data_IF_327983256780
#
_entry.id   IF_327983256780
#
_cell.length_a   1.000
_cell.length_b   1.000
_cell.length_c   1.000
_cell.angle_alpha   90.00
_cell.angle_beta   90.00
_cell.angle_gamma   90.00
#
_symmetry.space_group_name_H-M   'P 1'
#
loop_
_entity.id
_entity.type
_entity.pdbx_description
1 polymer ?
#
# COMPACT_ATOMS: atom_id res chain seq x y z
N UNK A 1 -13.12 6.27 11.66
CA UNK A 1 -13.26 7.60 10.84
C UNK A 1 -13.85 8.49 11.57
N UNK A 2 -13.46 10.29 11.11
CA UNK A 2 -13.34 10.84 11.79
C UNK A 2 -13.99 12.73 11.50
N UNK A 3 -14.30 12.98 12.25
CA UNK A 3 -15.09 14.68 11.83
C UNK A 3 -13.96 14.94 10.32
N UNK A 4 -12.87 14.88 9.65
CA UNK A 4 -12.25 14.90 8.58
C UNK A 4 -11.41 13.28 8.49
N UNK A 5 -11.55 13.35 6.76
CA UNK A 5 -10.88 12.07 6.18
C UNK A 5 -10.11 12.42 5.19
N UNK A 6 -9.39 11.75 4.60
CA UNK A 6 -8.70 12.33 3.35
C UNK A 6 -8.94 11.25 2.18
N UNK A 7 -8.79 11.55 0.83
CA UNK A 7 -8.76 11.49 -0.20
C UNK A 7 -7.43 11.81 -1.20
N UNK A 8 -7.56 10.97 -2.19
CA UNK A 8 -5.90 10.94 -3.16
C UNK A 8 -5.34 10.18 -2.58
N UNK A 9 -3.83 10.90 -2.56
CA UNK A 9 -2.40 10.88 -2.07
C UNK A 9 -1.97 10.76 -0.94
N UNK A 10 -2.93 10.51 -0.15
CA UNK A 10 -2.73 10.57 1.75
C UNK A 10 -2.26 9.10 2.31
N UNK A 11 -1.52 9.12 3.23
CA UNK A 11 -2.13 10.41 4.15
C UNK A 11 -1.32 12.01 3.93
N UNK A 12 -0.52 11.70 3.06
CA UNK A 12 0.40 12.51 3.39
C UNK A 12 -0.02 14.31 2.22
N UNK A 13 -0.07 13.73 0.99
CA UNK A 13 -0.75 14.67 -0.29
C UNK A 13 -1.73 14.90 -0.46
N UNK A 14 -3.09 13.84 0.02
CA UNK A 14 -4.44 14.14 0.48
C UNK A 14 -5.25 14.96 0.22
N UNK A 15 -6.56 15.38 -0.62
CA UNK A 15 -6.85 16.97 -0.07
C UNK A 15 -7.86 15.80 1.44
N UNK A 16 -7.97 16.79 2.01
CA UNK A 16 -8.95 16.96 3.33
C UNK A 16 -10.20 17.11 2.89
N UNK A 17 -11.23 15.76 3.54
CA UNK A 17 -12.63 15.78 3.42
C UNK A 17 -13.37 15.89 4.50
N UNK A 18 -14.29 17.23 4.73
CA UNK A 18 -15.09 16.86 5.73
C UNK A 18 -15.93 16.12 5.62
N UNK A 19 -16.43 14.97 6.57
CA UNK A 19 -17.08 14.01 6.87
C UNK A 19 -18.22 14.39 8.42
N UNK A 20 -17.82 14.54 9.15
CA UNK A 20 -18.54 15.14 10.25
C UNK A 20 -19.07 13.72 11.00
N UNK A 21 -18.71 12.85 10.40
CA UNK A 21 -19.04 11.46 10.84
C UNK A 21 -18.15 10.29 11.69
N UNK A 22 -19.15 9.73 12.99
CA UNK A 22 -18.28 8.40 13.82
C UNK A 22 -18.33 7.41 12.84
N UNK A 23 -17.53 6.49 13.08
CA UNK A 23 -18.07 4.86 12.87
C UNK A 23 -17.77 4.17 14.16
N UNK A 24 -18.36 3.27 14.37
CA UNK A 24 -18.20 2.64 15.86
C UNK A 24 -19.03 1.33 15.60
N UNK A 25 -18.38 0.21 16.07
CA UNK A 25 -19.33 -1.20 15.68
C UNK A 25 -17.99 -1.89 17.26
N UNK A 26 -18.80 -2.98 17.27
CA UNK A 26 -18.49 -4.14 18.09
C UNK A 26 -17.26 -5.12 17.20
N UNK A 27 -17.36 -5.17 15.98
CA UNK A 27 -17.22 -5.61 14.93
C UNK A 27 -16.36 -4.96 14.02
N UNK A 28 -14.92 -5.79 14.20
CA UNK A 28 -14.14 -4.60 13.69
C UNK A 28 -13.97 -4.91 12.38
N UNK A 29 -14.19 -5.45 11.52
CA UNK A 29 -14.61 -6.44 10.00
C UNK A 29 -15.88 -5.28 9.11
N UNK A 30 -16.55 -5.33 10.41
CA UNK A 30 -18.09 -4.22 10.15
C UNK A 30 -17.76 -3.19 10.39
N UNK A 31 -17.04 -2.62 10.51
CA UNK A 31 -16.19 -1.00 10.80
C UNK A 31 -15.80 -0.64 9.60
N UNK A 32 -14.67 -1.09 9.37
CA UNK A 32 -13.84 -1.32 8.13
C UNK A 32 -14.55 -1.31 7.20
N UNK A 33 -15.64 -2.18 6.49
CA UNK A 33 -16.61 -2.62 5.73
C UNK A 33 -17.36 -1.48 5.56
N UNK A 34 -17.79 -0.62 6.61
CA UNK A 34 -18.77 0.39 6.97
C UNK A 34 -18.22 1.88 5.89
N UNK A 35 -16.75 1.98 6.36
CA UNK A 35 -16.03 2.81 6.25
C UNK A 35 -15.81 2.86 4.29
N UNK A 36 -15.61 1.38 4.08
CA UNK A 36 -14.95 1.69 2.48
C UNK A 36 -16.38 1.85 1.82
N UNK A 37 -17.82 0.99 2.51
CA UNK A 37 -18.58 1.45 1.62
C UNK A 37 -19.45 3.21 1.62
N UNK A 38 -18.71 3.58 2.71
CA UNK A 38 -19.37 5.16 2.91
C UNK A 38 -18.88 5.82 1.84
N UNK A 39 -17.03 5.44 1.35
CA UNK A 39 -15.78 6.08 0.35
C UNK A 39 -16.34 5.55 -0.86
N UNK A 40 -17.61 5.17 -1.13
CA UNK A 40 -17.51 4.03 -2.29
C UNK A 40 -17.05 3.12 -2.83
N UNK A 41 -16.19 2.29 -1.76
CA UNK A 41 -15.27 1.19 -2.42
C UNK A 41 -15.97 -0.38 -1.96
N UNK A 42 -16.01 -0.97 -2.54
CA UNK A 42 -16.62 -2.32 -2.28
C UNK A 42 -15.20 -3.48 -1.38
N UNK A 43 -15.85 -3.38 -0.07
CA UNK A 43 -15.27 -4.01 0.92
C UNK A 43 -14.32 -5.00 0.32
N UNK A 44 -14.92 -5.81 -0.68
CA UNK A 44 -14.41 -7.55 -1.06
C UNK A 44 -13.30 -7.17 -1.51
N UNK A 45 -12.87 -5.54 -2.63
CA UNK A 45 -11.58 -5.43 -3.16
C UNK A 45 -10.77 -5.26 -2.23
N UNK A 46 -10.67 -5.25 -0.96
CA UNK A 46 -9.52 -4.86 0.12
C UNK A 46 -9.28 -6.26 0.67
N UNK A 47 -8.34 -6.90 0.35
CA UNK A 47 -7.34 -7.91 0.75
C UNK A 47 -7.41 -8.16 1.88
N UNK A 48 -7.18 -7.16 3.28
CA UNK A 48 -6.96 -7.28 4.38
C UNK A 48 -8.55 -7.69 4.73
N UNK A 49 -9.18 -6.59 5.05
CA UNK A 49 -10.69 -7.08 5.01
C UNK A 49 -11.27 -8.63 4.66
N UNK A 50 -11.28 -8.78 3.01
CA UNK A 50 -11.69 -10.02 2.98
C UNK A 50 -11.24 -10.88 4.33
N UNK A 51 -9.52 -11.33 4.21
CA UNK A 51 -9.09 -12.19 4.71
C UNK A 51 -9.59 -12.10 6.00
N UNK A 52 -9.96 -11.36 6.84
CA UNK A 52 -10.55 -11.25 8.32
C UNK A 52 -11.67 -11.45 8.36
N UNK A 53 -12.47 -11.43 7.65
CA UNK A 53 -13.93 -12.41 7.08
C UNK A 53 -13.77 -13.51 6.99
N UNK A 54 -12.50 -14.10 6.25
CA UNK A 54 -12.37 -15.67 5.74
C UNK A 54 -11.91 -16.51 6.93
N UNK A 55 -10.94 -15.55 8.23
CA UNK A 55 -10.77 -16.24 9.57
C UNK A 55 -11.90 -16.20 10.49
N UNK A 56 -13.02 -15.64 10.19
CA UNK A 56 -14.40 -15.50 11.18
C UNK A 56 -14.07 -14.07 11.89
N UNK A 57 -13.07 -13.40 12.07
CA UNK A 57 -12.41 -12.35 12.84
C UNK A 57 -13.74 -11.34 12.83
N UNK A 58 -14.74 -11.40 11.92
CA UNK A 58 -15.75 -10.05 11.77
C UNK A 58 -16.69 -10.59 10.33
N UNK A 59 -18.11 -9.95 10.27
CA UNK A 59 -18.81 -10.14 9.39
C UNK A 59 -18.58 -8.71 8.08
N UNK A 60 -18.34 -9.16 6.57
CA UNK A 60 -18.34 -7.33 5.79
C UNK A 60 -19.57 -7.67 5.90
N UNK A 61 -20.96 -8.43 6.03
CA UNK A 61 -22.50 -7.96 5.51
C UNK A 61 -23.26 -8.47 6.63
N UNK A 62 -24.24 -8.30 6.67
CA UNK A 62 -25.53 -8.74 7.67
C UNK A 62 -25.16 -7.91 8.80
N UNK A 63 -24.67 -6.34 9.01
CA UNK A 63 -24.73 -5.22 9.81
C UNK A 63 -25.62 -5.09 10.30
N UNK A 64 -26.37 -4.21 11.25
CA UNK A 64 -27.52 -3.31 11.81
C UNK A 64 -26.49 -2.09 11.54
N UNK A 65 -26.82 -1.15 11.16
CA UNK A 65 -26.74 -0.08 11.11
C UNK A 65 -27.62 1.05 11.82
N UNK A 66 -27.09 1.47 12.79
CA UNK A 66 -27.57 2.83 13.54
C UNK A 66 -27.04 3.94 13.26
N UNK A 67 -28.37 4.75 13.40
CA UNK A 67 -27.96 6.02 12.97
C UNK A 67 -28.14 6.65 11.78
N UNK A 68 -26.76 7.38 11.05
CA UNK A 68 -27.16 7.63 9.51
C UNK A 68 -27.64 6.24 8.65
N UNK A 69 -28.13 6.67 7.49
CA UNK A 69 -28.15 6.06 6.49
C UNK A 69 -26.64 6.05 5.68
N UNK A 70 -26.08 5.07 5.02
CA UNK A 70 -25.04 4.79 4.35
C UNK A 70 -24.99 5.69 2.92
N UNK A 71 -26.50 5.67 2.47
CA UNK A 71 -26.74 6.33 1.40
C UNK A 71 -26.71 7.75 1.68
N UNK A 72 -26.93 8.35 2.64
CA UNK A 72 -26.63 9.57 2.93
C UNK A 72 -25.65 10.08 3.03
N UNK A 73 -24.71 9.28 3.71
CA UNK A 73 -23.69 10.33 3.95
C UNK A 73 -22.12 9.39 3.09
N UNK A 74 -22.43 8.84 1.84
CA UNK A 74 -22.17 7.87 0.86
C UNK A 74 -21.40 9.27 0.13
N UNK A 75 -20.09 8.76 -0.22
CA UNK A 75 -18.69 10.11 -0.96
C UNK A 75 -18.34 9.25 -2.02
N UNK A 76 -18.24 9.61 -3.20
CA UNK A 76 -17.09 8.98 -4.00
C UNK A 76 -15.83 9.18 -3.98
N UNK A 77 -14.84 8.69 -3.15
CA UNK A 77 -13.22 9.08 -2.99
C UNK A 77 -12.33 9.08 -3.80
N UNK A 78 -11.42 10.15 -4.44
CA UNK A 78 -10.48 9.82 -5.46
C UNK A 78 -9.28 9.10 -4.58
N UNK A 79 -9.16 8.18 -5.43
CA UNK A 79 -7.83 7.00 -5.07
C UNK A 79 -6.61 7.56 -5.57
N UNK A 80 -5.26 6.85 -5.24
CA UNK A 80 -3.81 7.74 -5.85
C UNK A 80 -3.43 6.58 -7.08
N UNK A 81 -4.37 5.79 -7.23
CA UNK A 81 -4.08 4.37 -8.47
C UNK A 81 -5.31 4.86 -9.44
N UNK A 82 -5.01 5.14 -10.45
CA UNK A 82 -5.39 5.55 -11.93
C UNK A 82 -5.78 3.82 -12.38
N UNK A 83 -6.69 3.33 -12.79
CA UNK A 83 -7.25 2.27 -13.20
C UNK A 83 -6.14 1.11 -14.14
N UNK A 84 -5.21 1.77 -14.45
CA UNK A 84 -4.08 1.20 -15.53
C UNK A 84 -3.27 0.96 -14.20
N UNK A 85 -2.53 1.73 -12.99
CA UNK A 85 -2.14 1.08 -11.55
C UNK A 85 -2.72 0.16 -11.06
N UNK A 86 -4.47 -0.03 -11.16
CA UNK A 86 -4.27 -1.29 -10.34
C UNK A 86 -4.60 -2.29 -11.14
N UNK A 87 -4.41 -2.49 -12.48
CA UNK A 87 -4.18 -3.77 -13.25
C UNK A 87 -2.31 -4.15 -12.98
N UNK A 88 -1.64 -3.24 -12.56
CA UNK A 88 -0.36 -3.81 -12.58
C UNK A 88 -0.10 -4.09 -10.70
N UNK A 89 -0.93 -3.49 -9.97
CA UNK A 89 -0.64 -4.54 -8.64
C UNK A 89 -1.71 -5.57 -8.57
N UNK A 90 -2.56 -5.51 -9.18
CA UNK A 90 -3.12 -6.81 -9.44
C UNK A 90 -2.22 -8.50 -9.99
N UNK A 91 -1.35 -7.55 -10.92
CA UNK A 91 -0.51 -9.03 -11.64
C UNK A 91 0.61 -9.19 -10.74
N UNK A 92 0.85 -8.35 -10.17
CA UNK A 92 1.96 -8.47 -9.13
C UNK A 92 1.65 -9.34 -7.77
N UNK A 93 -0.03 -8.85 -7.13
CA UNK A 93 -0.39 -10.04 -6.56
C UNK A 93 -0.40 -11.11 -7.01
N UNK A 94 -1.17 -11.72 -8.31
CA UNK A 94 -1.32 -13.02 -8.80
C UNK A 94 0.11 -13.56 -9.16
N UNK A 95 1.33 -12.67 -8.92
CA UNK A 95 2.45 -13.27 -9.53
C UNK A 95 3.21 -13.89 -7.89
N UNK A 96 2.91 -13.02 -7.01
CA UNK A 96 3.32 -13.06 -5.86
C UNK A 96 2.39 -14.59 -4.83
N UNK A 97 1.15 -15.07 -5.03
CA UNK A 97 0.67 -15.72 -4.99
C UNK A 97 0.72 -16.87 -5.22
N UNK A 98 0.93 -17.01 -6.65
CA UNK A 98 1.66 -18.15 -7.78
C UNK A 98 2.81 -18.62 -6.73
N UNK A 99 3.70 -17.85 -6.35
CA UNK A 99 5.29 -18.37 -5.96
C UNK A 99 4.87 -18.27 -4.93
N UNK A 100 3.95 -18.41 -4.02
CA UNK A 100 3.66 -18.89 -2.96
C UNK A 100 3.36 -19.90 -2.63
N UNK A 101 2.15 -20.50 -3.45
CA UNK A 101 1.90 -21.87 -3.74
C UNK A 101 3.24 -22.69 -4.62
N UNK A 102 3.97 -22.27 -4.80
CA UNK A 102 5.26 -23.28 -5.32
C UNK A 102 6.54 -23.75 -4.33
N UNK A 103 6.37 -23.70 -3.43
CA UNK A 103 7.22 -24.05 -2.21
C UNK A 103 8.73 -23.55 -1.94
N UNK A 104 9.01 -22.94 -1.48
CA UNK A 104 9.82 -22.28 -0.33
C UNK A 104 11.34 -22.65 -1.06
N UNK A 105 11.47 -22.35 -2.02
CA UNK A 105 12.68 -22.07 -3.07
C UNK A 105 13.59 -21.29 -2.58
N UNK A 106 15.54 -21.44 -2.62
CA UNK A 106 16.19 -20.13 -2.63
C UNK A 106 15.92 -19.09 -3.39
N UNK A 107 15.20 -18.97 -4.55
CA UNK A 107 14.84 -17.84 -5.66
C UNK A 107 13.55 -17.37 -5.18
N UNK A 108 12.85 -17.86 -4.36
CA UNK A 108 11.79 -17.13 -3.93
C UNK A 108 12.23 -16.29 -2.70
N UNK A 109 12.76 -16.48 -1.77
CA UNK A 109 13.55 -15.56 -1.18
C UNK A 109 13.75 -14.41 -1.47
N UNK A 110 14.71 -14.54 -2.96
CA UNK A 110 15.64 -13.65 -3.82
C UNK A 110 14.17 -12.87 -4.46
N UNK A 111 13.58 -13.78 -5.19
CA UNK A 111 12.26 -12.86 -5.57
C UNK A 111 11.25 -11.78 -5.00
N UNK A 112 11.24 -12.61 -3.43
CA UNK A 112 10.55 -11.79 -2.09
C UNK A 112 11.14 -10.51 -1.74
N UNK A 113 12.41 -10.72 -1.95
CA UNK A 113 13.06 -9.52 -1.51
C UNK A 113 13.54 -8.39 -2.39
N UNK A 114 13.93 -9.05 -3.42
CA UNK A 114 13.67 -7.96 -4.72
C UNK A 114 11.97 -6.78 -5.02
N UNK A 115 11.09 -7.83 -4.86
CA UNK A 115 9.75 -7.62 -4.90
C UNK A 115 9.11 -6.62 -3.26
N UNK A 116 9.54 -7.13 -2.62
CA UNK A 116 9.43 -6.23 -1.37
C UNK A 116 9.98 -4.95 -1.03
N UNK A 117 11.54 -5.21 -2.41
CA UNK A 117 12.18 -3.64 -2.10
C UNK A 117 11.92 -2.72 -3.55
N UNK A 118 11.00 -3.33 -4.30
CA UNK A 118 10.67 -2.56 -4.82
C UNK A 118 9.39 -1.85 -5.12
N UNK A 119 8.36 -2.88 -4.27
CA UNK A 119 7.65 -2.38 -3.89
C UNK A 119 7.08 -1.12 -2.50
N UNK A 120 8.39 -1.31 -1.89
CA UNK A 120 8.96 -0.21 -0.88
C UNK A 120 8.68 0.88 -1.73
N UNK A 121 7.58 1.93 -0.98
CA UNK A 121 7.59 3.38 -1.33
C UNK A 121 9.34 4.14 -0.44
N UNK A 122 9.94 4.65 -1.54
CA UNK A 122 10.82 5.20 -0.68
C UNK A 122 10.70 7.18 -0.54
N UNK A 123 10.95 7.67 0.22
CA UNK A 123 11.04 9.28 -0.11
C UNK A 123 11.84 9.46 -1.15
N UNK A 124 12.18 10.44 -1.94
CA UNK A 124 12.49 11.20 -2.90
C UNK A 124 12.78 12.53 -2.30
N UNK A 125 13.48 13.41 -2.21
CA UNK A 125 13.86 15.03 -2.07
C UNK A 125 14.20 15.54 -3.63
N UNK A 126 13.23 16.26 -4.10
CA UNK A 126 13.79 17.16 -5.26
C UNK A 126 13.99 18.37 -5.14
N UNK A 127 14.22 18.79 -6.39
CA UNK A 127 15.18 20.03 -6.61
C UNK A 127 14.42 21.15 -5.70
N UNK A 128 13.21 21.26 -5.22
CA UNK A 128 12.46 22.50 -5.13
C UNK A 128 12.56 22.26 -3.33
N UNK A 129 13.54 21.84 -2.86
CA UNK A 129 13.88 22.01 -1.82
C UNK A 129 14.64 23.07 -1.22
N UNK A 130 13.75 23.74 -0.58
CA UNK A 130 14.37 24.67 0.24
C UNK A 130 15.61 24.22 0.96
N UNK A 131 16.02 23.49 1.72
CA UNK A 131 17.12 23.12 2.49
C UNK A 131 16.56 23.44 3.97
N UNK A 132 15.73 23.33 4.88
CA UNK A 132 15.25 23.88 5.92
C UNK A 132 15.02 22.84 6.88
N UNK A 133 15.55 21.88 6.43
CA UNK A 133 16.16 21.01 7.50
C UNK A 133 15.18 19.89 8.30
N UNK A 134 13.78 20.40 8.24
CA UNK A 134 12.40 19.69 9.37
C UNK A 134 13.04 18.37 9.13
N UNK A 135 12.86 17.59 7.72
CA UNK A 135 13.14 16.87 7.81
C UNK A 135 13.74 15.41 8.39
N UNK A 136 14.96 16.39 8.53
CA UNK A 136 16.24 15.99 9.76
C UNK A 136 15.53 15.50 11.10
N UNK A 137 15.15 16.51 11.56
CA UNK A 137 14.26 16.24 13.37
C UNK A 137 13.03 15.30 13.41
N UNK A 138 12.66 15.34 12.11
CA UNK A 138 11.35 14.44 11.44
C UNK A 138 11.60 13.27 11.48
N UNK A 139 12.78 12.46 11.10
CA UNK A 139 13.10 11.51 11.04
C UNK A 139 13.39 10.35 12.52
N UNK A 140 12.91 9.34 12.83
CA UNK A 140 12.81 9.10 14.03
C UNK A 140 13.90 8.16 14.28
N UNK A 141 14.34 7.26 12.96
CA UNK A 141 15.82 6.77 12.73
C UNK A 141 16.74 7.22 12.16
N UNK A 142 17.15 8.38 12.25
CA UNK A 142 17.85 9.29 12.09
C UNK A 142 18.40 8.79 10.62
N UNK A 143 17.58 8.39 9.54
CA UNK A 143 18.05 8.16 8.34
C UNK A 143 18.39 9.57 7.51
N UNK A 144 18.09 10.47 7.69
CA UNK A 144 18.47 11.57 6.42
C UNK A 144 19.61 12.45 6.97
N UNK A 145 20.88 12.61 6.57
CA UNK A 145 22.10 13.63 7.28
C UNK A 145 22.07 15.17 6.86
N UNK A 146 23.00 15.64 7.29
CA UNK A 146 23.10 16.94 7.17
C UNK A 146 23.15 17.58 5.65
N UNK A 147 23.26 16.55 4.76
CA UNK A 147 23.94 17.08 3.17
C UNK A 147 22.24 16.67 2.69
N UNK A 148 20.94 16.31 3.20
CA UNK A 148 19.69 16.26 2.90
C UNK A 148 19.59 14.64 2.10
N UNK A 149 20.91 13.70 2.15
CA UNK A 149 21.16 12.41 1.67
C UNK A 149 20.05 11.41 2.65
N UNK A 150 19.40 10.99 1.99
CA UNK A 150 18.28 10.11 2.48
C UNK A 150 19.05 8.28 2.23
N UNK A 151 19.65 7.46 3.82
CA UNK A 151 20.39 6.47 3.80
C UNK A 151 18.94 5.45 3.86
N UNK A 152 18.26 4.66 2.57
CA UNK A 152 17.54 4.07 2.51
C UNK A 152 17.76 2.61 2.90
N UNK A 153 18.86 2.03 3.50
CA UNK A 153 18.98 1.11 4.56
C UNK A 153 18.70 1.55 5.58
N UNK A 154 18.72 2.68 6.12
CA UNK A 154 18.45 3.04 7.63
C UNK A 154 16.78 2.80 7.82
N UNK A 155 16.02 3.86 6.58
CA UNK A 155 15.00 4.28 6.18
C UNK A 155 14.11 3.46 6.48
N UNK A 156 12.91 3.62 7.11
CA UNK A 156 11.94 2.41 7.37
C UNK A 156 10.49 2.58 6.91
N UNK A 157 10.66 3.56 5.81
CA UNK A 157 9.47 3.81 4.41
C UNK A 157 8.53 4.89 5.15
N UNK A 158 8.68 5.03 6.46
CA UNK A 158 7.28 5.87 7.37
C UNK A 158 6.44 7.27 7.17
N UNK A 159 6.95 7.69 5.89
CA UNK A 159 6.71 8.71 5.10
C UNK A 159 6.22 10.00 5.95
N UNK A 160 6.87 10.10 7.54
CA UNK A 160 6.84 11.29 8.34
C UNK A 160 7.57 12.53 7.88
N UNK A 161 9.06 12.39 7.20
CA UNK A 161 9.50 13.18 6.40
C UNK A 161 8.93 13.96 4.99
N UNK A 162 7.99 13.27 4.52
CA UNK A 162 7.30 13.93 3.22
C UNK A 162 6.39 15.19 3.90
N UNK A 163 5.33 14.21 5.03
CA UNK A 163 4.27 15.59 5.85
C UNK A 163 5.32 16.10 6.36
N UNK A 164 6.14 15.99 7.27
CA UNK A 164 7.56 16.96 7.75
C UNK A 164 7.66 18.08 6.43
N UNK A 165 7.67 18.09 5.34
CA UNK A 165 8.43 19.17 4.30
C UNK A 165 7.06 20.67 3.83
N UNK A 166 7.06 21.45 4.21
CA UNK A 166 5.94 22.64 4.30
C UNK A 166 6.59 23.09 2.65
N UNK A 167 7.08 22.57 1.79
CA UNK A 167 7.37 22.72 0.55
C UNK A 167 6.71 21.88 -0.29
N UNK A 168 6.43 20.62 0.31
CA UNK A 168 6.13 19.57 -0.76
C UNK A 168 7.29 18.93 -1.42
N UNK A 169 8.25 19.24 -1.35
CA UNK A 169 9.71 18.82 -1.99
C UNK A 169 10.20 17.72 -1.47
N UNK A 170 9.17 16.71 -0.63
CA UNK A 170 9.73 15.63 -0.13
C UNK A 170 8.59 14.48 -1.27
N UNK A 171 9.12 13.38 -2.00
CA UNK A 171 8.13 12.95 -2.61
C UNK A 171 8.06 10.97 -2.30
N UNK A 172 6.46 10.37 -2.85
CA UNK A 172 7.21 8.66 -2.80
C UNK A 172 8.06 8.87 -3.91
N UNK A 173 9.43 7.47 -4.46
CA UNK A 173 9.27 7.13 -5.40
C UNK A 173 8.54 6.67 -6.38
N UNK A 174 8.45 7.38 -7.74
CA UNK A 174 7.61 6.16 -8.59
C UNK A 174 8.52 5.00 -8.84
N UNK A 175 7.05 3.33 -8.53
CA UNK A 175 7.81 2.63 -8.50
C UNK A 175 7.98 1.87 -10.55
N UNK A 176 9.51 1.84 -10.57
CA UNK A 176 9.76 1.45 -12.73
C UNK A 176 8.65 -0.05 -12.75
N UNK A 177 7.72 0.58 -13.43
CA UNK A 177 6.78 -0.77 -14.02
C UNK A 177 7.70 -1.85 -14.71
N UNK A 178 8.74 -1.23 -15.55
CA UNK A 178 9.88 -2.22 -16.27
C UNK A 178 10.61 -3.15 -15.72
N UNK A 179 11.09 -2.59 -14.38
CA UNK A 179 11.75 -2.86 -13.16
C UNK A 179 10.94 -4.11 -12.57
N UNK A 180 10.25 -4.01 -12.38
CA UNK A 180 8.89 -5.14 -11.60
C UNK A 180 8.69 -6.12 -12.32
N UNK A 181 8.27 -5.66 -13.88
CA UNK A 181 7.89 -6.53 -14.91
C UNK A 181 9.29 -7.50 -15.16
N UNK A 182 10.68 -7.27 -15.23
CA UNK A 182 11.55 -7.72 -15.82
C UNK A 182 11.99 -8.91 -14.04
N UNK A 183 11.91 -8.43 -13.04
CA UNK A 183 12.19 -9.68 -11.96
C UNK A 183 10.91 -10.20 -11.89
N UNK A 184 9.65 -10.03 -12.26
CA UNK A 184 8.74 -11.06 -12.36
C UNK A 184 8.81 -12.24 -13.40
N UNK A 185 9.06 -11.52 -14.49
CA UNK A 185 9.46 -12.30 -15.80
C UNK A 185 10.76 -13.41 -15.16
N UNK A 186 11.66 -12.77 -14.51
CA UNK A 186 13.19 -13.86 -14.53
C UNK A 186 12.78 -14.02 -13.20
N UNK A 187 11.70 -14.58 -12.42
CA UNK A 187 11.41 -15.00 -11.42
C UNK A 187 10.29 -16.10 -11.83
N UNK A 188 9.76 -16.11 -12.79
CA UNK A 188 8.83 -16.82 -13.77
C UNK A 188 9.71 -18.02 -14.56
N UNK A 189 10.45 -17.14 -15.05
CA UNK A 189 11.53 -17.80 -16.33
C UNK A 189 12.34 -19.01 -15.73
N UNK A 190 12.66 -18.46 -13.87
CA UNK A 190 13.85 -19.56 -13.08
C UNK A 190 12.86 -20.43 -12.02
N UNK A 191 11.53 -20.32 -12.36
CA UNK A 191 10.67 -21.39 -11.76
C UNK A 191 10.03 -22.58 -12.22
N UNK A 192 10.25 -21.61 -13.44
CA UNK A 192 9.95 -22.81 -14.97
C UNK A 192 10.82 -24.01 -15.25
N UNK A 193 11.63 -23.12 -15.77
CA UNK A 193 13.15 -23.54 -15.92
C UNK A 193 13.48 -25.26 -14.40
N UNK A 194 13.43 -24.35 -13.26
CA UNK A 194 13.33 -25.62 -12.55
C UNK A 194 12.10 -26.46 -12.30
N UNK A 195 10.39 -26.39 -12.86
CA UNK A 195 9.79 -27.62 -12.94
C UNK A 195 10.01 -28.30 -13.89
N UNK A 196 10.64 -28.18 -15.10
CA UNK A 196 11.01 -28.49 -16.42
C UNK A 196 11.98 -29.57 -16.19
N UNK A 197 13.28 -28.96 -15.37
CA UNK A 197 14.35 -29.93 -14.85
C UNK A 197 13.86 -30.97 -13.86
N UNK A 198 12.69 -30.51 -12.91
CA UNK A 198 12.67 -31.76 -12.10
C UNK A 198 11.67 -32.83 -12.68
N UNK A 199 11.13 -32.63 -13.92
CA UNK A 199 10.10 -33.75 -14.97
C UNK A 199 11.52 -34.67 -15.13
N UNK A 200 11.96 -33.72 -15.27
CA UNK A 200 13.59 -34.54 -16.83
C UNK A 200 14.30 -35.66 -15.88
N UNK A 201 14.15 -35.07 -14.30
CA UNK A 201 15.30 -36.25 -13.79
C UNK A 201 14.37 -37.06 -12.80
N UNK A 202 13.29 -37.09 -12.85
CA UNK A 202 12.65 -37.89 -12.36
C UNK A 202 12.30 -39.48 -13.10
#
# INVERSE_FOLDING_TARGET
MGVYAQEGEGPVGGNAIKMDLIIASRDVVAADATACRIMGINPYEIQHIKIAEERGLGNVNNMEIVGEDISNVKRKFSYPLSNFKRIKYKILDFGMDFASHLGGTTEEKRAYEVITKLMRTNPVISKECRKCQRCIGACPVGAIDNNLAIDYRKCKACMICVEACPFHAIKSKEISLLLAIAEMTICVLRVASKAIRGKLYK
#
